data_IF_153615342576
#
_entry.id   IF_153615342576
#
_cell.length_a   1.000
_cell.length_b   1.000
_cell.length_c   1.000
_cell.angle_alpha   90.00
_cell.angle_beta   90.00
_cell.angle_gamma   90.00
#
_symmetry.space_group_name_H-M   'P 1'
#
loop_
_entity.id
_entity.type
_entity.pdbx_description
1 polymer ?
#
# COMPACT_ATOMS: atom_id res chain seq x y z
N UNK A 1 -7.17 12.11 -4.15
CA UNK A 1 -6.56 10.60 -4.34
C UNK A 1 -6.61 10.19 -2.17
N UNK A 2 -6.70 8.93 -2.07
CA UNK A 2 -7.31 8.67 -0.64
C UNK A 2 -6.01 8.74 0.17
N UNK A 3 -5.48 9.30 0.90
CA UNK A 3 -4.18 8.63 2.28
C UNK A 3 -4.37 8.39 3.18
N UNK A 4 -5.51 7.93 3.79
CA UNK A 4 -5.40 7.57 5.01
C UNK A 4 -6.35 6.25 5.49
N UNK A 5 -6.05 5.56 6.11
CA UNK A 5 -7.35 4.25 6.71
C UNK A 5 -8.11 4.59 7.46
N UNK A 6 -8.06 5.80 8.20
CA UNK A 6 -9.00 6.70 9.40
C UNK A 6 -10.36 6.63 8.73
N UNK A 7 -11.61 6.32 9.45
CA UNK A 7 -12.52 7.06 8.70
C UNK A 7 -12.86 8.33 8.81
N UNK A 8 -13.71 9.11 8.54
CA UNK A 8 -14.31 10.40 8.12
C UNK A 8 -15.08 10.26 9.82
N UNK A 9 -15.38 9.89 10.29
CA UNK A 9 -16.03 9.86 11.76
C UNK A 9 -14.79 10.25 12.35
N UNK A 10 -13.43 9.48 12.67
CA UNK A 10 -12.47 9.49 13.35
C UNK A 10 -11.70 11.06 12.94
N UNK A 11 -11.66 10.97 11.65
CA UNK A 11 -10.87 12.60 11.36
C UNK A 11 -11.67 13.63 11.74
N UNK A 12 -13.07 13.27 11.57
CA UNK A 12 -14.13 14.65 12.39
C UNK A 12 -13.94 14.87 13.50
N UNK A 13 -13.77 13.66 14.55
CA UNK A 13 -13.46 13.93 15.68
C UNK A 13 -12.09 14.52 16.16
N UNK A 14 -10.83 14.10 15.42
CA UNK A 14 -9.51 14.90 15.80
C UNK A 14 -9.71 16.05 15.57
N UNK A 15 -10.19 16.41 14.76
CA UNK A 15 -10.19 17.71 14.01
C UNK A 15 -11.17 18.79 15.10
N UNK A 16 -12.18 17.86 15.58
CA UNK A 16 -12.60 18.99 16.46
C UNK A 16 -12.24 18.89 17.93
N UNK A 17 -11.83 17.87 18.07
CA UNK A 17 -10.49 17.92 19.32
C UNK A 17 -9.50 19.01 19.19
N UNK A 18 -8.61 19.26 18.24
CA UNK A 18 -7.81 19.85 17.75
C UNK A 18 -8.14 21.61 17.78
N UNK A 19 -8.82 21.74 17.10
CA UNK A 19 -9.42 23.19 16.95
C UNK A 19 -10.19 23.46 18.22
N UNK A 20 -10.33 22.81 19.18
CA UNK A 20 -11.50 23.31 20.35
C UNK A 20 -10.02 24.60 20.88
N UNK A 21 -11.62 25.23 21.55
CA UNK A 21 -10.83 26.92 21.93
C UNK A 21 -10.54 27.78 20.92
N UNK A 22 -10.33 27.37 19.90
CA UNK A 22 -9.83 28.08 18.87
C UNK A 22 -8.19 28.02 18.05
N UNK A 23 -7.75 26.92 18.47
CA UNK A 23 -6.12 26.70 18.28
C UNK A 23 -6.16 26.34 17.13
N UNK A 24 -4.92 26.58 16.49
CA UNK A 24 -4.77 26.47 14.90
C UNK A 24 -3.67 24.82 15.04
N UNK A 25 -3.91 24.64 13.73
CA UNK A 25 -2.62 23.45 13.57
C UNK A 25 -1.36 23.48 14.09
N UNK A 26 -0.56 24.93 14.40
CA UNK A 26 0.28 24.88 14.28
C UNK A 26 0.91 25.41 15.99
N UNK A 27 -0.37 25.38 16.70
CA UNK A 27 -0.87 25.59 18.23
C UNK A 27 0.29 24.51 18.70
N UNK A 28 -0.42 23.22 18.18
CA UNK A 28 0.39 21.69 18.37
C UNK A 28 1.30 21.16 18.40
N UNK A 29 2.29 22.61 17.21
CA UNK A 29 3.84 21.76 17.06
C UNK A 29 4.48 22.77 17.71
N UNK A 30 4.51 22.98 19.65
CA UNK A 30 5.35 23.23 19.92
C UNK A 30 6.93 22.52 19.88
N UNK A 31 7.20 22.67 21.28
CA UNK A 31 8.85 21.55 21.14
C UNK A 31 8.27 19.75 21.09
N UNK A 32 7.28 19.56 21.41
CA UNK A 32 6.97 18.61 21.18
C UNK A 32 5.09 18.41 21.34
N UNK A 33 4.56 17.10 20.75
CA UNK A 33 3.10 18.23 20.04
C UNK A 33 2.72 17.84 21.25
N UNK A 34 1.45 18.00 21.39
CA UNK A 34 0.40 18.37 22.54
C UNK A 34 -1.03 17.86 22.05
N UNK A 35 -1.23 16.35 22.76
CA UNK A 35 -2.44 16.05 22.43
C UNK A 35 -3.64 16.41 22.93
N UNK A 36 -4.96 16.85 22.53
CA UNK A 36 -5.87 17.01 22.70
C UNK A 36 -6.53 15.95 23.71
N UNK A 37 -7.14 16.47 24.61
CA UNK A 37 -8.39 15.71 25.65
C UNK A 37 -9.72 14.90 24.59
N UNK A 38 -9.42 13.14 24.78
CA UNK A 38 -10.01 12.52 24.04
C UNK A 38 -11.70 13.26 24.73
N UNK A 39 -12.10 12.94 23.78
CA UNK A 39 -13.76 12.92 23.23
C UNK A 39 -14.56 11.99 24.87
N UNK A 40 -15.26 11.95 25.89
CA UNK A 40 -15.58 11.59 26.87
C UNK A 40 -16.83 9.90 25.89
N UNK A 41 -17.16 10.33 24.90
CA UNK A 41 -17.80 9.16 24.40
C UNK A 41 -16.79 7.81 22.92
N UNK A 42 -15.21 8.35 23.37
CA UNK A 42 -14.49 8.32 22.57
C UNK A 42 -13.94 6.72 22.70
N UNK A 43 -13.81 5.77 21.84
CA UNK A 43 -13.40 4.05 22.08
C UNK A 43 -12.05 3.80 21.56
N UNK A 44 -11.81 5.16 20.63
CA UNK A 44 -10.33 4.85 20.08
C UNK A 44 -9.11 4.72 20.85
N UNK A 45 -8.48 3.31 20.65
CA UNK A 45 -7.28 2.97 21.28
C UNK A 45 -6.15 3.78 21.49
N UNK A 46 -5.60 4.60 20.21
CA UNK A 46 -5.14 5.28 19.89
C UNK A 46 -4.93 6.58 19.48
N UNK A 47 -5.54 7.45 20.55
CA UNK A 47 -6.19 8.93 20.32
C UNK A 47 -5.14 9.63 20.24
N UNK A 48 -4.00 9.29 20.65
CA UNK A 48 -2.81 10.26 20.51
C UNK A 48 -2.31 10.01 19.25
N UNK A 49 -2.17 9.26 18.63
CA UNK A 49 -1.44 8.68 17.53
C UNK A 49 -2.42 9.40 16.30
N UNK A 50 -3.74 9.15 16.50
CA UNK A 50 -4.81 9.38 15.03
C UNK A 50 -4.72 11.14 15.38
N UNK A 51 -4.73 11.71 16.32
CA UNK A 51 -4.64 13.27 16.41
C UNK A 51 -3.44 13.82 16.15
N UNK A 52 -2.02 13.15 16.34
CA UNK A 52 -0.95 13.46 15.71
C UNK A 52 -0.83 13.46 14.36
N UNK A 53 -1.57 12.39 13.47
CA UNK A 53 -1.52 12.08 12.46
C UNK A 53 -2.49 13.11 11.67
N UNK A 54 -3.58 13.66 12.22
CA UNK A 54 -4.77 14.59 11.36
C UNK A 54 -4.18 15.63 11.71
N UNK A 55 -3.63 16.16 12.56
CA UNK A 55 -2.66 17.25 12.54
C UNK A 55 -1.75 17.77 11.77
N UNK A 56 -0.81 16.73 11.68
CA UNK A 56 0.29 16.76 10.31
C UNK A 56 -0.15 16.74 8.91
N UNK A 57 -1.20 16.30 8.88
CA UNK A 57 -1.96 16.31 7.75
C UNK A 57 -2.66 17.68 7.41
N UNK A 58 -3.47 17.73 8.37
CA UNK A 58 -4.66 19.20 8.43
C UNK A 58 -3.11 20.08 7.92
N UNK A 59 -2.13 20.51 8.83
CA UNK A 59 -1.26 21.15 8.72
C UNK A 59 -0.91 21.77 7.47
N UNK A 60 -0.16 20.52 6.41
CA UNK A 60 -0.01 20.53 5.62
C UNK A 60 -1.20 21.17 4.61
N UNK A 61 -2.02 20.61 4.79
CA UNK A 61 -3.10 20.72 3.92
C UNK A 61 -3.61 22.32 4.02
N UNK A 62 -3.41 23.07 4.84
CA UNK A 62 -3.66 24.72 5.46
C UNK A 62 -3.00 24.91 4.46
N UNK A 63 -1.63 24.54 4.38
CA UNK A 63 -0.43 25.85 3.67
C UNK A 63 -1.15 25.52 2.57
N UNK A 64 -1.12 24.39 1.74
CA UNK A 64 -1.13 24.19 0.08
C UNK A 64 -2.08 25.33 -0.06
N UNK A 65 -3.09 25.12 0.63
CA UNK A 65 -4.95 25.93 0.41
C UNK A 65 -4.76 27.56 0.51
N UNK A 66 -3.80 27.93 1.79
CA UNK A 66 -3.74 28.98 1.87
C UNK A 66 -2.70 29.97 1.02
N UNK A 67 -1.37 29.12 0.83
CA UNK A 67 -0.42 29.97 0.33
C UNK A 67 0.02 29.04 -1.11
N UNK A 68 -0.43 28.24 -1.73
CA UNK A 68 -0.19 26.69 -2.92
C UNK A 68 0.89 25.83 -2.50
N UNK A 69 1.27 25.19 -3.11
CA UNK A 69 2.15 23.92 -3.23
C UNK A 69 3.38 24.01 -3.61
N UNK A 70 4.20 25.60 -3.65
CA UNK A 70 5.13 25.64 -3.66
C UNK A 70 5.38 25.98 -2.16
N UNK A 71 4.88 27.20 -1.44
CA UNK A 71 5.22 26.96 -0.25
C UNK A 71 5.44 26.01 1.00
N UNK A 72 3.89 24.59 0.91
CA UNK A 72 4.23 23.70 0.99
C UNK A 72 5.28 22.92 0.73
N UNK A 73 6.18 23.19 -0.12
CA UNK A 73 7.28 22.35 -0.31
C UNK A 73 8.12 22.90 0.11
N UNK A 74 8.59 24.36 -0.02
CA UNK A 74 9.16 25.08 1.12
C UNK A 74 9.67 24.95 2.20
N UNK A 75 8.47 24.06 2.88
CA UNK A 75 8.04 24.22 4.75
C UNK A 75 8.42 22.63 4.82
N UNK A 76 7.32 21.36 3.71
CA UNK A 76 7.53 20.35 4.26
C UNK A 76 8.54 19.69 3.44
N UNK A 77 9.04 19.48 2.89
CA UNK A 77 9.22 19.09 1.64
C UNK A 77 10.70 17.54 1.72
N UNK A 78 11.09 18.25 2.78
CA UNK A 78 12.31 17.59 3.66
C UNK A 78 11.79 16.29 4.64
N UNK A 79 10.26 16.89 4.67
CA UNK A 79 10.01 16.18 6.14
C UNK A 79 10.26 14.49 5.52
N UNK A 80 10.47 13.58 7.03
CA UNK A 80 10.78 11.90 7.19
C UNK A 80 9.33 11.71 7.92
N UNK A 81 8.05 12.59 7.87
CA UNK A 81 6.95 11.84 8.47
C UNK A 81 6.21 11.87 7.16
N UNK A 82 5.97 10.03 7.18
CA UNK A 82 4.81 9.23 6.61
C UNK A 82 3.72 10.30 6.03
N UNK A 83 2.74 10.56 6.94
CA UNK A 83 1.75 11.77 6.64
C UNK A 83 1.75 12.84 5.84
N UNK A 84 3.33 13.80 5.91
CA UNK A 84 3.41 14.50 5.80
C UNK A 84 4.01 14.90 4.17
N UNK A 85 4.33 13.59 4.23
CA UNK A 85 5.09 13.52 2.60
C UNK A 85 3.68 12.83 1.68
N UNK A 86 3.11 12.12 2.40
CA UNK A 86 1.61 11.57 1.46
C UNK A 86 0.83 12.56 1.52
N UNK A 87 0.50 13.76 2.24
CA UNK A 87 -0.33 14.71 1.72
C UNK A 87 0.29 15.71 0.72
N UNK A 88 1.43 16.20 1.01
CA UNK A 88 2.25 16.94 -0.19
C UNK A 88 1.88 16.19 -1.44
N UNK A 89 2.55 14.84 -1.68
CA UNK A 89 2.50 14.13 -2.80
C UNK A 89 0.90 13.94 -3.13
N UNK A 90 0.14 13.91 -2.47
CA UNK A 90 -1.54 14.25 -2.97
C UNK A 90 -1.99 15.34 -3.57
N UNK A 91 -1.48 16.32 -2.99
CA UNK A 91 -1.56 18.17 -3.24
C UNK A 91 -0.82 18.17 -4.68
N UNK A 92 0.25 17.56 -4.97
CA UNK A 92 0.59 17.48 -6.32
C UNK A 92 0.40 16.74 -7.66
N UNK A 93 -0.07 15.57 -6.56
CA UNK A 93 -1.09 14.56 -7.76
C UNK A 93 -2.20 15.39 -8.61
N UNK A 94 -2.84 16.10 -7.72
CA UNK A 94 -4.10 16.88 -8.03
C UNK A 94 -3.34 17.64 -8.91
N UNK A 95 -2.83 18.86 -8.82
CA UNK A 95 -1.87 19.73 -9.23
C UNK A 95 -1.42 19.06 -11.30
N UNK A 96 -1.34 17.79 -11.15
CA UNK A 96 -0.55 16.94 -11.90
C UNK A 96 1.06 17.41 -12.41
N UNK A 97 1.65 17.45 -11.09
CA UNK A 97 3.09 18.02 -10.55
C UNK A 97 3.62 16.62 -9.77
N UNK A 98 3.04 15.92 -9.14
CA UNK A 98 3.71 14.96 -9.00
C UNK A 98 4.79 13.54 -10.01
N UNK A 99 5.83 13.52 -9.32
CA UNK A 99 7.02 12.29 -10.13
C UNK A 99 7.43 11.53 -9.15
N UNK A 100 7.68 10.77 -9.65
CA UNK A 100 8.64 9.04 -9.46
C UNK A 100 8.67 9.50 -8.19
N UNK A 101 9.98 10.46 -8.23
CA UNK A 101 10.56 10.95 -6.91
C UNK A 101 9.87 11.08 -5.62
N UNK A 102 9.18 11.65 -6.05
CA UNK A 102 8.25 12.58 -4.69
C UNK A 102 7.14 10.98 -4.46
N UNK A 103 7.30 10.23 -5.40
CA UNK A 103 6.29 8.81 -4.71
C UNK A 103 7.05 8.13 -3.86
N UNK A 104 8.73 7.85 -4.26
CA UNK A 104 9.52 7.19 -3.59
C UNK A 104 9.80 8.09 -2.88
N UNK A 105 9.88 8.73 -2.30
CA UNK A 105 9.66 9.67 -0.89
C UNK A 105 8.96 9.34 -0.10
N UNK A 106 8.00 9.71 -0.20
CA UNK A 106 6.70 8.64 0.70
C UNK A 106 6.57 7.64 0.78
N UNK A 107 7.04 6.27 0.09
CA UNK A 107 7.58 5.02 0.40
C UNK A 107 8.78 4.75 1.18
N UNK A 108 9.47 6.11 1.38
CA UNK A 108 10.93 5.57 1.89
C UNK A 108 10.67 6.19 3.75
N UNK A 109 9.54 7.08 3.74
CA UNK A 109 9.53 7.13 4.83
C UNK A 109 8.91 6.20 5.95
N UNK A 110 9.39 6.17 7.33
CA UNK A 110 9.26 5.48 8.68
C UNK A 110 7.60 5.16 8.72
N UNK A 111 7.09 3.98 8.57
CA UNK A 111 5.87 3.17 8.41
C UNK A 111 5.03 4.00 9.41
N UNK A 112 3.76 5.03 9.03
CA UNK A 112 2.78 5.26 9.47
C UNK A 112 1.32 4.13 9.28
N UNK A 113 1.17 3.20 10.65
CA UNK A 113 -0.11 2.67 10.18
C UNK A 113 -1.29 3.14 9.31
N UNK A 114 -1.58 4.03 9.85
CA UNK A 114 -2.80 4.63 9.09
C UNK A 114 -2.54 5.51 7.70
N UNK A 115 -1.50 5.67 7.45
CA UNK A 115 -1.31 6.25 6.01
C UNK A 115 -1.90 4.96 4.88
N UNK A 116 -2.71 5.45 4.11
CA UNK A 116 -2.95 4.07 2.92
C UNK A 116 -1.93 4.34 1.80
N UNK A 117 -1.04 3.10 1.69
CA UNK A 117 0.28 3.53 0.80
C UNK A 117 -0.29 3.13 -0.60
N UNK A 118 -1.46 1.76 -0.56
CA UNK A 118 -1.70 1.43 -2.25
C UNK A 118 -1.73 2.21 -3.03
N UNK A 119 -2.71 3.31 -3.06
CA UNK A 119 -2.30 4.27 -4.01
C UNK A 119 -0.50 5.11 -4.61
N UNK A 120 0.05 5.06 -3.45
CA UNK A 120 1.27 5.45 -3.96
C UNK A 120 2.47 3.99 -4.46
N UNK A 121 2.13 2.82 -4.04
CA UNK A 121 2.35 2.04 -4.57
C UNK A 121 2.30 2.05 -6.33
N UNK A 122 1.05 1.93 -6.63
CA UNK A 122 0.37 2.08 -8.13
C UNK A 122 0.78 3.04 -8.77
N UNK A 123 0.88 4.36 -8.33
CA UNK A 123 1.59 5.53 -8.79
C UNK A 123 3.09 4.93 -8.80
N UNK A 124 3.79 4.74 -8.20
CA UNK A 124 5.34 4.24 -8.53
C UNK A 124 5.63 3.02 -9.41
N UNK A 125 4.73 2.18 -9.29
CA UNK A 125 4.69 1.71 -10.90
C UNK A 125 4.47 2.17 -11.96
N UNK A 126 3.07 3.14 -12.15
CA UNK A 126 3.01 3.66 -13.09
C UNK A 126 4.09 4.95 -13.72
N UNK A 127 4.44 5.63 -12.75
CA UNK A 127 5.73 6.23 -13.13
C UNK A 127 7.04 5.87 -13.83
N UNK A 128 7.12 4.81 -12.90
CA UNK A 128 8.48 3.68 -13.08
C UNK A 128 8.82 3.18 -14.37
N UNK A 129 7.94 3.24 -15.46
CA UNK A 129 8.21 2.31 -16.01
C UNK A 129 9.16 2.42 -16.99
N UNK A 130 9.92 3.36 -17.19
CA UNK A 130 10.78 3.82 -17.64
C UNK A 130 12.16 3.78 -17.01
N UNK A 131 12.06 3.35 -15.25
CA UNK A 131 13.45 3.25 -14.89
C UNK A 131 12.94 1.74 -13.65
N UNK A 132 12.30 0.80 -14.27
CA UNK A 132 12.16 -0.33 -13.92
C UNK A 132 13.07 -1.20 -12.42
N UNK A 133 14.34 -1.07 -13.11
CA UNK A 133 15.43 -1.17 -11.94
C UNK A 133 15.00 -0.64 -10.62
N UNK A 134 15.34 0.76 -10.78
CA UNK A 134 15.12 1.60 -9.40
C UNK A 134 13.68 1.19 -8.96
N UNK A 135 13.13 1.15 -9.96
CA UNK A 135 11.09 1.27 -8.99
C UNK A 135 11.15 -0.33 -8.33
N UNK A 136 11.47 -1.36 -9.04
CA UNK A 136 11.56 -2.36 -8.44
C UNK A 136 12.45 -2.47 -7.02
N UNK A 137 13.77 -1.56 -6.79
CA UNK A 137 14.51 -1.81 -5.49
C UNK A 137 13.31 -0.84 -4.49
N UNK A 138 12.88 -0.12 -4.92
CA UNK A 138 11.89 1.56 -4.10
C UNK A 138 10.79 -0.14 -3.85
N UNK A 139 10.18 -0.63 -4.51
CA UNK A 139 9.26 -1.15 -3.99
C UNK A 139 9.52 -2.66 -2.91
N UNK A 140 11.15 -3.37 -3.70
CA UNK A 140 11.49 -4.24 -2.40
C UNK A 140 11.78 -3.52 -0.80
N UNK A 141 12.59 -2.49 -0.65
CA UNK A 141 12.73 -1.42 0.37
C UNK A 141 11.46 -1.11 1.25
N UNK A 142 10.39 -0.79 1.01
CA UNK A 142 9.15 -0.80 1.07
C UNK A 142 8.56 -2.00 1.90
N UNK A 143 8.47 -2.63 0.87
CA UNK A 143 7.89 -4.09 1.34
C UNK A 143 9.03 -4.85 2.48
N UNK A 144 10.37 -4.74 2.73
CA UNK A 144 10.69 -5.22 3.86
C UNK A 144 10.38 -3.84 5.20
N UNK A 145 10.70 -2.89 5.10
CA UNK A 145 9.98 -1.78 5.80
C UNK A 145 8.70 -1.88 6.52
N UNK A 146 7.91 -1.94 5.51
CA UNK A 146 6.26 -2.12 5.64
C UNK A 146 6.00 -3.84 6.68
N UNK A 147 6.49 -5.02 6.02
CA UNK A 147 7.24 -6.34 6.91
C UNK A 147 7.35 -5.99 8.06
N UNK A 148 8.74 -5.48 8.63
CA UNK A 148 8.89 -5.26 9.93
C UNK A 148 8.34 -3.91 10.69
N UNK A 149 7.57 -3.36 10.37
CA UNK A 149 6.25 -2.65 10.91
C UNK A 149 5.37 -3.08 11.36
N UNK A 150 5.26 -4.31 10.50
CA UNK A 150 2.93 -4.73 10.78
C UNK A 150 3.75 -5.84 11.77
N UNK A 151 5.22 -6.53 11.72
CA UNK A 151 5.20 -7.97 12.67
C UNK A 151 4.23 -8.01 14.05
N UNK A 152 3.61 -7.18 14.54
CA UNK A 152 2.86 -7.06 15.90
C UNK A 152 1.44 -6.32 15.65
N UNK A 153 0.93 -5.84 14.83
CA UNK A 153 0.01 -5.34 13.99
C UNK A 153 -1.15 -6.49 14.08
N UNK A 154 -2.23 -6.45 14.78
CA UNK A 154 -3.73 -7.25 14.19
C UNK A 154 -3.77 -7.38 12.80
N UNK A 155 -4.07 -8.02 12.23
CA UNK A 155 -4.17 -8.90 10.77
C UNK A 155 -3.12 -8.45 10.22
N UNK A 156 -1.28 -7.59 10.76
CA UNK A 156 -0.34 -7.53 9.87
C UNK A 156 0.04 -8.25 8.40
N UNK A 157 -0.05 -9.63 9.34
CA UNK A 157 0.52 -10.57 8.39
C UNK A 157 -0.78 -10.76 7.15
N UNK A 158 -1.73 -10.31 6.79
CA UNK A 158 -2.77 -10.30 5.44
C UNK A 158 -2.52 -9.18 4.86
N UNK A 159 -2.20 -8.05 5.36
CA UNK A 159 -1.56 -6.59 4.82
C UNK A 159 0.03 -7.27 4.46
N UNK A 160 0.48 -7.94 4.92
CA UNK A 160 2.27 -8.22 3.96
C UNK A 160 1.72 -8.99 3.31
N UNK A 161 1.02 -9.97 3.06
CA UNK A 161 0.54 -10.40 2.17
C UNK A 161 0.10 -9.93 0.89
N UNK A 162 -0.95 -8.80 0.52
CA UNK A 162 -1.14 -8.68 -0.18
C UNK A 162 -0.85 -7.68 -1.07
N UNK A 163 0.08 -7.05 0.37
CA UNK A 163 1.57 -5.81 -0.62
C UNK A 163 2.73 -7.01 -1.19
N UNK A 164 2.85 -7.73 -1.15
CA UNK A 164 4.07 -9.12 -1.71
C UNK A 164 3.29 -9.59 -3.12
N UNK A 165 2.13 -9.76 -2.88
CA UNK A 165 1.31 -10.48 -4.16
C UNK A 165 1.25 -9.07 -5.19
N UNK A 166 1.45 -7.94 -4.97
CA UNK A 166 1.64 -6.70 -5.37
C UNK A 166 2.78 -7.09 -6.16
N UNK A 167 4.12 -7.24 -5.10
CA UNK A 167 5.61 -6.73 -5.53
C UNK A 167 5.84 -7.94 -6.14
N UNK A 168 5.40 -9.26 -6.21
CA UNK A 168 5.31 -10.23 -7.31
C UNK A 168 4.79 -10.05 -8.69
N UNK A 169 3.31 -9.26 -8.79
CA UNK A 169 2.78 -9.10 -9.80
C UNK A 169 3.70 -7.90 -10.35
N UNK A 170 4.38 -7.51 -9.85
CA UNK A 170 5.08 -6.50 -10.67
C UNK A 170 6.46 -6.89 -10.95
N UNK A 171 6.99 -7.98 -10.60
CA UNK A 171 8.42 -8.65 -10.82
C UNK A 171 8.06 -9.16 -12.44
N UNK A 172 6.68 -9.96 -12.40
CA UNK A 172 6.25 -10.36 -13.58
C UNK A 172 5.98 -9.44 -14.87
N UNK A 173 5.07 -8.20 -14.60
CA UNK A 173 5.25 -6.95 -15.27
C UNK A 173 7.02 -6.31 -15.68
N UNK A 174 7.37 -6.12 -14.88
CA UNK A 174 9.37 -5.92 -15.36
C UNK A 174 9.96 -7.38 -15.79
N UNK A 175 9.52 -8.48 -15.96
CA UNK A 175 10.16 -9.14 -16.43
C UNK A 175 11.14 -10.01 -15.76
N UNK A 176 11.18 -10.60 -14.40
CA UNK A 176 11.95 -10.73 -13.56
C UNK A 176 11.25 -12.07 -13.41
N UNK A 177 11.60 -13.09 -14.08
CA UNK A 177 10.34 -14.02 -13.91
C UNK A 177 10.80 -15.13 -12.41
N UNK A 178 11.97 -15.07 -12.74
CA UNK A 178 12.43 -15.91 -11.21
C UNK A 178 12.02 -15.45 -9.85
N UNK A 179 12.15 -14.35 -9.64
CA UNK A 179 12.14 -13.64 -8.70
C UNK A 179 10.61 -13.16 -8.21
N UNK A 180 9.82 -13.23 -9.37
CA UNK A 180 8.14 -13.58 -9.50
C UNK A 180 7.71 -15.10 -8.75
N UNK A 181 8.39 -15.94 -9.68
CA UNK A 181 8.04 -17.60 -9.25
C UNK A 181 8.45 -17.66 -7.55
N UNK A 182 9.68 -17.59 -7.13
CA UNK A 182 10.46 -17.14 -5.65
C UNK A 182 9.35 -16.28 -4.81
N UNK A 183 8.96 -15.83 -5.19
CA UNK A 183 7.92 -15.09 -4.26
C UNK A 183 6.65 -15.66 -4.37
N UNK A 184 6.08 -15.82 -4.92
CA UNK A 184 4.69 -16.72 -5.18
C UNK A 184 4.59 -17.59 -4.71
N UNK A 185 5.64 -18.62 -5.27
CA UNK A 185 5.93 -20.18 -4.37
C UNK A 185 5.96 -19.90 -2.64
N UNK A 186 6.77 -18.62 -2.28
CA UNK A 186 6.73 -18.48 -0.81
C UNK A 186 5.78 -18.39 -0.18
N UNK A 187 4.72 -17.33 -0.68
CA UNK A 187 3.61 -16.87 -0.78
C UNK A 187 2.28 -17.83 -0.41
N UNK A 188 2.64 -18.63 -1.57
CA UNK A 188 1.74 -19.64 -1.34
C UNK A 188 2.00 -20.88 -0.63
N UNK A 189 2.93 -21.13 0.15
CA UNK A 189 3.67 -22.35 1.20
C UNK A 189 3.26 -21.12 2.43
N UNK A 190 3.06 -20.25 2.63
CA UNK A 190 2.54 -19.36 3.70
C UNK A 190 1.13 -19.43 3.85
N UNK A 191 0.43 -19.07 2.70
CA UNK A 191 -1.03 -18.97 2.62
C UNK A 191 -1.45 -20.60 2.15
N UNK A 192 -1.70 -21.44 3.46
CA UNK A 192 -2.11 -22.59 2.83
C UNK A 192 -3.38 -22.49 2.58
N UNK A 193 -3.86 -22.06 3.76
CA UNK A 193 -5.55 -21.51 3.58
C UNK A 193 -6.53 -21.20 2.28
N UNK A 194 -6.04 -20.69 1.42
CA UNK A 194 -6.46 -20.55 0.23
C UNK A 194 -5.78 -21.23 -1.04
N UNK A 195 -6.78 -20.89 -2.40
CA UNK A 195 -6.19 -20.39 -3.37
C UNK A 195 -5.43 -19.25 -4.38
N UNK A 196 -6.00 -17.94 -3.89
CA UNK A 196 -6.05 -16.23 -4.19
C UNK A 196 -4.67 -16.56 -4.60
N UNK A 197 -3.50 -16.69 -4.23
CA UNK A 197 -2.06 -16.81 -4.79
C UNK A 197 -2.09 -17.48 -5.88
N UNK A 198 -1.58 -18.77 -6.28
CA UNK A 198 -2.09 -18.99 -7.36
C UNK A 198 -2.91 -18.75 -8.56
N UNK A 199 -4.16 -17.91 -7.97
CA UNK A 199 -4.91 -17.46 -8.97
C UNK A 199 -4.69 -16.19 -9.72
N UNK A 200 -3.78 -15.43 -8.51
CA UNK A 200 -3.09 -14.49 -8.68
C UNK A 200 -1.40 -14.34 -10.02
N UNK A 201 -1.28 -15.73 -9.24
CA UNK A 201 0.13 -15.71 -9.93
C UNK A 201 -0.19 -16.27 -11.74
N UNK A 202 -1.21 -16.94 -12.07
CA UNK A 202 -1.92 -17.63 -13.18
C UNK A 202 -2.32 -16.17 -13.77
N UNK A 203 -2.90 -15.07 -13.47
CA UNK A 203 -3.30 -14.28 -13.95
C UNK A 203 -2.11 -13.37 -14.49
N UNK A 204 -1.14 -12.95 -13.41
CA UNK A 204 0.14 -11.71 -13.95
C UNK A 204 0.81 -12.55 -15.05
N UNK A 205 1.21 -14.00 -14.85
CA UNK A 205 1.89 -14.39 -15.84
C UNK A 205 0.95 -14.69 -17.32
N UNK A 206 -0.04 -14.90 -17.46
CA UNK A 206 -1.07 -14.64 -18.26
C UNK A 206 -0.84 -13.01 -18.97
N UNK A 207 -1.25 -12.05 -17.99
CA UNK A 207 -0.96 -11.02 -18.66
C UNK A 207 0.34 -10.45 -19.47
N UNK A 208 1.17 -10.89 -18.62
CA UNK A 208 2.83 -10.76 -19.80
C UNK A 208 3.19 -11.52 -20.63
N UNK A 209 1.83 -12.76 -20.91
CA UNK A 209 2.35 -13.52 -21.78
C UNK A 209 3.11 -14.82 -21.63
N UNK A 210 3.22 -15.41 -20.62
CA UNK A 210 3.96 -16.03 -20.15
C UNK A 210 3.04 -17.36 -19.82
N UNK A 211 2.32 -18.03 -20.89
CA UNK A 211 1.14 -18.78 -21.03
C UNK A 211 2.08 -20.19 -20.36
N UNK A 212 3.06 -20.28 -19.92
CA UNK A 212 3.89 -21.90 -19.47
C UNK A 212 3.67 -21.66 -17.74
N UNK A 213 3.74 -20.53 -17.38
CA UNK A 213 3.58 -19.95 -15.97
C UNK A 213 2.51 -20.13 -15.39
N UNK A 214 1.69 -19.29 -16.32
CA UNK A 214 0.28 -19.64 -16.12
C UNK A 214 -0.59 -20.53 -16.12
N UNK A 215 -0.24 -21.74 -16.62
CA UNK A 215 -0.86 -23.26 -16.71
C UNK A 215 -0.14 -23.86 -15.67
N UNK A 216 1.39 -23.75 -15.27
CA UNK A 216 2.00 -24.04 -14.08
C UNK A 216 1.06 -23.69 -12.88
N UNK A 217 0.54 -22.52 -12.81
CA UNK A 217 0.01 -21.86 -11.40
C UNK A 217 -1.44 -22.23 -11.53
N UNK A 218 -1.84 -22.67 -12.60
CA UNK A 218 -3.64 -23.16 -12.86
C UNK A 218 -4.08 -24.08 -11.92
N UNK A 219 -2.34 -25.28 -12.06
CA UNK A 219 -1.94 -26.68 -11.65
C UNK A 219 -2.30 -26.96 -10.17
N UNK A 220 -1.30 -25.43 -9.80
CA UNK A 220 -0.71 -25.16 -8.40
C UNK A 220 -2.22 -25.15 -7.62
N UNK A 221 -2.85 -24.05 -8.14
CA UNK A 221 -4.12 -23.66 -7.69
C UNK A 221 -5.44 -24.94 -7.52
N UNK A 222 -5.33 -25.71 -8.54
CA UNK A 222 -6.46 -26.82 -8.69
C UNK A 222 -6.11 -28.06 -7.68
N UNK A 223 -4.70 -28.29 -7.16
CA UNK A 223 -3.72 -29.26 -6.35
C UNK A 223 -4.21 -28.52 -4.94
N UNK A 224 -3.82 -27.50 -4.77
CA UNK A 224 -4.90 -26.55 -3.33
C UNK A 224 -6.29 -26.87 -2.91
N UNK A 225 -6.83 -26.43 -4.13
CA UNK A 225 -8.13 -26.72 -3.78
C UNK A 225 -8.84 -27.90 -3.73
N UNK A 226 -7.88 -28.95 -4.52
CA UNK A 226 -8.52 -29.98 -3.88
C UNK A 226 -8.01 -30.45 -2.55
N UNK A 227 -6.53 -30.38 -1.84
CA UNK A 227 -5.99 -30.31 -0.71
C UNK A 227 -7.39 -29.92 0.41
N UNK A 228 -7.66 -28.75 -0.07
CA UNK A 228 -8.98 -27.84 0.71
C UNK A 228 -10.69 -28.71 0.36
N UNK A 229 -10.86 -29.24 0.10
CA UNK A 229 -11.74 -29.98 -0.34
C UNK A 229 -12.99 -29.46 -1.02
N UNK A 230 -12.31 -28.70 -1.70
CA UNK A 230 -13.09 -27.57 -3.19
C UNK A 230 -12.93 -27.87 -4.45
N UNK A 231 -13.86 -29.70 -3.90
CA UNK A 231 -13.25 -30.45 -5.54
C UNK A 231 -14.04 -29.95 -7.04
N UNK A 232 -15.07 -28.87 -6.71
CA UNK A 232 -15.82 -28.06 -7.99
C UNK A 232 -14.79 -27.10 -8.34
N UNK A 233 -14.02 -26.14 -7.56
CA UNK A 233 -13.23 -25.35 -8.07
C UNK A 233 -11.87 -25.62 -8.66
N UNK A 234 -11.03 -27.02 -8.09
CA UNK A 234 -10.37 -28.03 -8.87
C UNK A 234 -10.35 -28.29 -10.15
N UNK A 235 -11.53 -29.16 -10.07
CA UNK A 235 -11.88 -29.66 -12.05
C UNK A 235 -12.19 -28.32 -12.87
N UNK A 236 -12.88 -26.81 -11.97
CA UNK A 236 -12.61 -26.13 -13.56
C UNK A 236 -11.20 -25.61 -12.96
N UNK A 237 -10.57 -25.37 -12.46
CA UNK A 237 -9.32 -25.22 -12.55
C UNK A 237 -8.39 -25.82 -13.27
N UNK A 238 -8.32 -27.09 -13.77
CA UNK A 238 -8.19 -28.03 -14.49
C UNK A 238 -8.74 -27.62 -16.03
N UNK A 239 -9.56 -27.99 -15.99
CA UNK A 239 -10.17 -27.42 -17.46
C UNK A 239 -9.69 -25.97 -17.98
N UNK A 240 -9.93 -24.91 -17.34
CA UNK A 240 -9.16 -23.68 -17.61
C UNK A 240 -7.24 -23.72 -18.04
N UNK A 241 -7.02 -25.02 -17.07
CA UNK A 241 -5.55 -25.43 -17.48
C UNK A 241 -5.34 -25.78 -19.35
N UNK A 242 -6.33 -27.00 -19.18
CA UNK A 242 -6.28 -27.54 -20.12
C UNK A 242 -6.47 -26.23 -21.81
N UNK A 243 -7.88 -25.49 -21.05
CA UNK A 243 -8.06 -24.65 -22.50
C UNK A 243 -6.92 -23.77 -22.96
N UNK A 244 -6.27 -23.42 -21.65
CA UNK A 244 -5.27 -22.95 -22.17
C UNK A 244 -4.12 -23.41 -23.00
N UNK A 245 -3.35 -24.19 -22.30
CA UNK A 245 -3.32 -25.21 -23.47
C UNK A 245 -2.93 -25.92 -24.43
N UNK A 246 -4.31 -25.90 -24.94
CA UNK A 246 -5.04 -26.23 -26.44
C UNK A 246 -4.77 -24.95 -26.50
N UNK A 247 -4.80 -23.64 -26.66
CA UNK A 247 -4.62 -22.48 -27.38
C UNK A 247 -3.14 -22.01 -27.59
N UNK A 248 -1.96 -23.15 -27.37
CA UNK A 248 -0.37 -23.14 -27.88
C UNK A 248 0.12 -24.14 -28.58
N UNK A 249 -0.83 -25.62 -28.80
CA UNK A 249 -0.66 -26.30 -29.92
C UNK A 249 -1.12 -26.26 -31.29
#
# INVERSE_FOLDING_TARGET
MRISWLSADEIAAARAALTAGGATWDDHFGPDFEIPASPPDNRLLDWDRITEHVARAERVSEVVRAHGLDEARARFGTTRIAIEAATLAAAAHEGEELDLDQVIDVLQCPIDTYVFYAPFLELMVAYGKDDVERTVQAYEEFAAAYAAALTNVPHGTERVGAMRDGLADFYVAAGKTDEAEALFERRHDEDQGDVAVALSASRAFLAAGSVSHAVRWLGVGAARAAALGRGALAERLRAKQEVVRRRLS
#
